data_IF_620638836920
#
_entry.id   IF_620638836920
#
_cell.length_a   1.000
_cell.length_b   1.000
_cell.length_c   1.000
_cell.angle_alpha   90.00
_cell.angle_beta   90.00
_cell.angle_gamma   90.00
#
_symmetry.space_group_name_H-M   'P 1'
#
loop_
_entity.id
_entity.type
_entity.pdbx_description
1 polymer ?
#
# COMPACT_ATOMS: atom_id res chain seq x y z
N UNK A 1 -0.36 18.51 15.47
CA UNK A 1 -0.14 17.06 15.53
C UNK A 1 1.22 16.56 15.15
N UNK A 2 1.41 15.85 15.45
CA UNK A 2 2.86 15.19 15.66
C UNK A 2 3.28 15.03 13.93
N UNK A 3 4.88 14.28 13.63
CA UNK A 3 5.06 14.07 12.56
C UNK A 3 4.12 12.97 11.75
N UNK A 4 4.27 12.11 12.91
CA UNK A 4 3.92 10.30 12.75
C UNK A 4 2.20 10.64 12.94
N UNK A 5 1.31 11.30 13.45
CA UNK A 5 0.22 11.68 13.20
C UNK A 5 -0.24 12.20 11.85
N UNK A 6 0.42 13.06 11.23
CA UNK A 6 -0.06 13.39 10.34
C UNK A 6 0.08 12.32 9.25
N UNK A 7 1.54 11.44 9.18
CA UNK A 7 1.65 9.97 8.27
C UNK A 7 0.78 9.56 8.28
N UNK A 8 0.22 8.91 9.90
CA UNK A 8 -1.17 8.08 9.78
C UNK A 8 -2.06 8.36 8.94
N UNK A 9 -2.69 9.31 9.05
CA UNK A 9 -3.66 10.51 8.45
C UNK A 9 -3.50 10.74 7.45
N UNK A 10 -1.95 10.69 6.47
CA UNK A 10 -2.05 11.62 5.12
C UNK A 10 -2.25 9.82 4.57
N UNK A 11 -1.60 8.87 4.72
CA UNK A 11 -1.08 7.19 4.13
C UNK A 11 -2.94 6.87 4.61
N UNK A 12 -3.08 6.76 5.68
CA UNK A 12 -4.89 6.02 5.85
C UNK A 12 -5.49 6.18 5.05
N UNK A 13 -6.00 8.14 4.81
CA UNK A 13 -6.58 8.26 3.81
C UNK A 13 -6.25 8.20 2.59
N UNK A 14 -5.25 8.17 1.88
CA UNK A 14 -4.95 7.43 0.49
C UNK A 14 -5.13 5.98 0.18
N UNK A 15 -4.72 5.52 1.45
CA UNK A 15 -5.54 4.08 1.22
C UNK A 15 -6.97 3.73 0.95
N UNK A 16 -7.73 4.25 1.71
CA UNK A 16 -9.14 4.89 2.19
C UNK A 16 -9.42 5.21 -0.03
N UNK A 17 -9.13 5.99 0.03
CA UNK A 17 -9.25 6.63 -1.81
C UNK A 17 -8.90 5.24 -2.67
N UNK A 18 -7.91 4.56 -2.79
CA UNK A 18 -7.49 3.74 -4.01
C UNK A 18 -7.95 2.69 -3.42
N UNK A 19 -8.74 1.75 -1.83
CA UNK A 19 -9.18 0.92 -1.23
C UNK A 19 -10.85 0.97 -2.04
N UNK A 20 -11.67 2.17 -1.65
CA UNK A 20 -13.00 2.53 -2.22
C UNK A 20 -12.85 2.08 -3.76
N UNK A 21 -12.36 2.79 -4.60
CA UNK A 21 -12.01 3.04 -5.69
C UNK A 21 -11.87 1.45 -6.15
N UNK A 22 -11.15 0.81 -6.16
CA UNK A 22 -11.54 -0.89 -6.25
C UNK A 22 -12.71 -1.20 -5.59
N UNK A 23 -12.97 -1.15 -4.64
CA UNK A 23 -14.49 -1.40 -4.18
C UNK A 23 -15.78 -0.90 -5.29
N UNK A 24 -15.58 -0.16 -5.61
CA UNK A 24 -16.50 0.88 -6.23
C UNK A 24 -16.91 0.66 -7.38
N UNK A 25 -15.84 0.73 -8.01
CA UNK A 25 -15.30 0.84 -9.30
C UNK A 25 -13.99 0.00 -9.99
N UNK A 26 -13.68 -1.20 -9.63
CA UNK A 26 -12.80 -2.08 -9.97
C UNK A 26 -11.90 -2.07 -11.58
N UNK A 27 -13.00 -2.32 -12.85
CA UNK A 27 -12.30 -2.09 -13.72
C UNK A 27 -11.86 -0.66 -14.16
N UNK A 28 -12.44 0.45 -13.70
CA UNK A 28 -11.81 1.40 -13.85
C UNK A 28 -10.44 1.82 -13.14
N UNK A 29 -10.78 1.23 -11.71
CA UNK A 29 -9.09 0.90 -11.21
C UNK A 29 -8.33 0.45 -11.87
N UNK A 30 -8.41 -0.50 -12.23
CA UNK A 30 -7.92 -1.46 -12.91
C UNK A 30 -7.31 -0.63 -14.45
N UNK A 31 -7.97 -0.42 -15.39
CA UNK A 31 -7.51 0.19 -16.40
C UNK A 31 -7.25 1.84 -16.39
N UNK A 32 -7.48 2.31 -15.15
CA UNK A 32 -7.30 4.00 -14.78
C UNK A 32 -6.11 4.27 -13.78
N UNK A 33 -5.63 3.14 -13.05
CA UNK A 33 -4.48 3.81 -12.33
C UNK A 33 -3.20 3.56 -13.35
N UNK A 34 -2.41 4.65 -13.22
CA UNK A 34 -1.29 4.88 -13.85
C UNK A 34 -0.16 3.81 -13.83
N UNK A 35 -0.11 2.39 -13.31
CA UNK A 35 0.51 2.00 -13.23
C UNK A 35 0.49 -0.03 -13.64
N UNK A 36 -0.14 0.18 -14.98
CA UNK A 36 -0.25 -0.70 -15.90
C UNK A 36 -0.79 -2.22 -15.38
N UNK A 37 -1.43 -2.00 -14.42
CA UNK A 37 -2.15 -3.64 -13.72
C UNK A 37 -2.99 -4.23 -14.70
N UNK A 38 -3.02 -4.35 -15.86
CA UNK A 38 -3.44 -4.57 -17.33
C UNK A 38 -2.20 -6.00 -17.38
N UNK A 39 -0.40 -5.39 -17.31
CA UNK A 39 0.14 -6.29 -17.56
C UNK A 39 0.56 -7.41 -16.44
N UNK A 40 -0.25 -7.46 -15.40
CA UNK A 40 -0.05 -8.50 -14.63
C UNK A 40 -1.41 -9.48 -14.87
N UNK A 41 -2.05 -9.48 -15.61
CA UNK A 41 -3.33 -10.46 -16.10
C UNK A 41 -4.55 -10.13 -16.14
N UNK A 42 -5.28 -10.71 -16.60
CA UNK A 42 -6.31 -10.52 -17.03
C UNK A 42 -7.19 -10.21 -15.82
N UNK A 43 -8.54 -8.94 -16.19
CA UNK A 43 -9.03 -8.37 -14.91
C UNK A 43 -9.88 -9.64 -14.20
N UNK A 44 -9.41 -9.74 -12.68
CA UNK A 44 -10.71 -9.97 -11.97
C UNK A 44 -11.56 -9.33 -10.73
N UNK A 45 -12.98 -9.28 -11.48
CA UNK A 45 -13.11 -8.42 -10.56
C UNK A 45 -13.55 -8.14 -8.68
N UNK A 46 -13.52 -9.79 -8.85
CA UNK A 46 -13.12 -10.01 -7.23
C UNK A 46 -12.46 -9.89 -6.67
N UNK A 47 -10.98 -10.24 -7.30
CA UNK A 47 -9.80 -10.13 -6.57
C UNK A 47 -9.34 -8.56 -7.00
N UNK A 48 -9.73 -7.98 -7.80
CA UNK A 48 -9.66 -6.32 -7.64
C UNK A 48 -9.86 -5.58 -6.11
N UNK A 49 -11.73 -6.20 -5.78
CA UNK A 49 -12.15 -5.94 -4.52
C UNK A 49 -11.44 -6.67 -3.10
N UNK A 50 -10.77 -7.73 -3.40
CA UNK A 50 -10.24 -7.96 -2.09
C UNK A 50 -9.04 -7.37 -1.92
N UNK A 51 -8.73 -7.21 -2.63
CA UNK A 51 -7.42 -6.02 -2.81
C UNK A 51 -7.64 -4.74 -2.27
N UNK A 52 -9.06 -4.06 -2.51
CA UNK A 52 -9.62 -2.94 -2.35
C UNK A 52 -10.25 -3.07 -0.54
N UNK A 53 -10.41 -4.30 -0.41
CA UNK A 53 -10.84 -4.49 1.11
C UNK A 53 -9.67 -4.45 1.73
N UNK A 54 -8.79 -5.06 1.97
CA UNK A 54 -7.15 -5.06 2.35
C UNK A 54 -7.10 -3.57 2.14
N UNK A 55 -6.59 -2.54 1.72
CA UNK A 55 -5.90 -1.42 1.75
C UNK A 55 -7.09 -0.23 2.70
N UNK A 56 -8.50 -0.73 2.54
CA UNK A 56 -10.11 0.07 3.11
C UNK A 56 -9.43 -0.39 4.84
N UNK A 57 -8.83 -1.48 5.36
CA UNK A 57 -8.91 -2.05 6.67
C UNK A 57 -7.53 -1.66 7.02
N UNK A 58 -6.65 -1.31 5.92
CA UNK A 58 -5.21 -0.47 6.08
C UNK A 58 -5.20 0.93 6.60
N UNK A 59 -6.49 1.51 5.79
CA UNK A 59 -6.52 2.69 5.56
C UNK A 59 -7.28 3.20 6.64
N UNK A 60 -8.23 2.53 7.51
CA UNK A 60 -9.42 2.69 8.71
C UNK A 60 -8.38 2.57 9.85
N UNK A 61 -7.14 1.63 10.00
CA UNK A 61 -6.64 0.95 11.08
C UNK A 61 -5.18 2.60 11.32
N UNK A 62 -4.97 3.10 9.98
CA UNK A 62 -4.41 3.85 10.20
C UNK A 62 -4.90 5.27 10.88
N UNK A 63 -6.03 5.44 10.11
CA UNK A 63 -7.24 6.86 10.49
C UNK A 63 -7.45 6.35 11.97
N UNK A 64 -8.09 5.90 12.25
CA UNK A 64 -8.16 5.84 14.11
C UNK A 64 -6.82 5.38 14.72
N UNK A 65 -5.84 4.92 14.48
CA UNK A 65 -4.67 5.14 15.29
C UNK A 65 -3.99 6.53 15.29
N UNK A 66 -4.03 7.34 14.78
CA UNK A 66 -3.53 8.34 14.31
C UNK A 66 -3.32 9.60 15.15
N UNK A 67 -4.60 9.76 16.12
CA UNK A 67 -4.87 11.10 17.00
C UNK A 67 -3.29 10.58 18.04
N UNK A 68 -3.50 9.18 18.56
CA UNK A 68 -2.35 8.81 19.19
C UNK A 68 -1.22 7.56 18.70
N UNK A 69 -0.62 7.87 17.49
CA UNK A 69 0.40 7.36 16.44
C UNK A 69 1.33 6.49 17.03
N UNK A 70 2.36 7.80 18.07
CA UNK A 70 3.19 7.30 18.49
C UNK A 70 2.68 5.76 19.64
N UNK A 71 1.42 5.87 20.05
CA UNK A 71 1.39 4.67 21.01
C UNK A 71 1.10 3.23 20.63
N UNK A 72 0.66 3.13 19.31
CA UNK A 72 0.76 2.43 17.85
C UNK A 72 1.51 2.08 16.69
N UNK A 73 2.75 1.71 17.63
CA UNK A 73 3.66 1.14 16.52
C UNK A 73 3.44 0.06 15.61
N UNK A 74 2.51 -1.03 16.51
CA UNK A 74 1.76 -2.12 15.51
C UNK A 74 1.20 -1.84 14.15
N UNK A 75 0.46 -0.97 14.48
CA UNK A 75 -0.49 -0.59 12.95
C UNK A 75 0.35 -0.15 12.02
N UNK A 76 1.31 0.64 12.36
CA UNK A 76 2.45 1.29 11.27
C UNK A 76 3.56 -0.25 10.83
N UNK A 77 4.46 -1.12 11.80
CA UNK A 77 4.67 -2.30 11.29
C UNK A 77 3.91 -3.17 10.70
N UNK A 78 2.57 -3.65 11.32
CA UNK A 78 1.30 -4.14 10.17
C UNK A 78 0.95 -3.83 8.86
N UNK A 79 1.23 -2.60 8.97
CA UNK A 79 1.24 -1.65 7.25
C UNK A 79 2.56 -2.37 6.66
N UNK A 80 3.63 -2.03 7.30
CA UNK A 80 4.89 -2.68 6.07
C UNK A 80 4.95 -3.34 6.19
N UNK A 81 4.51 -4.31 6.84
CA UNK A 81 4.24 -5.84 6.41
C UNK A 81 3.90 -6.36 5.11
N UNK A 82 2.42 -5.62 5.12
CA UNK A 82 1.67 -5.75 3.99
C UNK A 82 1.85 -5.98 2.87
N UNK A 83 2.32 -4.12 3.09
CA UNK A 83 3.43 -3.19 1.65
C UNK A 83 4.19 -4.03 1.34
N UNK A 84 5.19 -4.48 2.33
CA UNK A 84 6.84 -5.36 1.99
C UNK A 84 6.35 -6.39 1.30
N UNK A 85 4.98 -7.48 1.35
CA UNK A 85 5.17 -8.79 1.36
C UNK A 85 4.71 -8.20 0.03
N UNK A 86 3.64 -7.61 -0.29
CA UNK A 86 3.02 -7.34 -1.56
C UNK A 86 3.97 -6.86 -2.67
N UNK A 87 5.30 -5.84 -2.06
CA UNK A 87 6.28 -5.05 -2.77
C UNK A 87 7.11 -7.03 -3.48
N UNK A 88 7.24 -7.72 -2.34
CA UNK A 88 7.97 -9.09 -2.95
C UNK A 88 7.64 -9.68 -4.02
N UNK A 89 6.13 -9.82 -3.95
CA UNK A 89 5.35 -10.28 -4.81
C UNK A 89 6.06 -9.80 -6.35
N UNK A 90 5.93 -8.13 -6.56
CA UNK A 90 6.54 -7.69 -7.57
C UNK A 90 7.89 -8.06 -8.22
N UNK A 91 8.50 -7.78 -6.89
CA UNK A 91 9.83 -8.59 -7.16
C UNK A 91 10.24 -10.17 -7.65
N UNK A 92 9.23 -11.20 -7.38
CA UNK A 92 9.50 -12.32 -7.53
C UNK A 92 8.69 -12.31 -8.65
N UNK A 93 7.52 -11.70 -9.54
CA UNK A 93 7.25 -11.94 -10.84
C UNK A 93 8.15 -11.15 -11.81
N UNK A 94 9.06 -10.06 -11.74
CA UNK A 94 10.12 -9.15 -12.53
C UNK A 94 11.40 -10.59 -12.35
N UNK A 95 11.55 -10.51 -11.58
CA UNK A 95 12.83 -12.04 -11.14
C UNK A 95 12.26 -13.69 -11.65
N UNK A 96 11.09 -13.55 -11.90
CA UNK A 96 10.52 -14.61 -12.50
C UNK A 96 10.45 -14.94 -13.84
N UNK A 97 10.45 -13.40 -14.69
CA UNK A 97 10.26 -12.67 -15.75
C UNK A 97 8.28 -12.77 -16.39
N UNK A 98 7.73 -12.63 -15.28
CA UNK A 98 6.27 -12.62 -15.87
C UNK A 98 5.76 -11.58 -15.66
N UNK A 99 6.65 -10.50 -15.66
CA UNK A 99 6.59 -8.58 -15.98
C UNK A 99 7.94 -8.49 -17.01
N UNK A 100 7.64 -7.02 -17.75
CA UNK A 100 8.75 -6.64 -18.47
C UNK A 100 9.57 -6.03 -17.17
N UNK A 101 11.05 -6.11 -17.93
CA UNK A 101 11.72 -4.80 -16.75
C UNK A 101 11.35 -3.53 -16.58
N UNK A 102 10.63 -3.05 -17.60
CA UNK A 102 9.82 -2.11 -18.10
C UNK A 102 9.21 -1.59 -16.08
N UNK A 103 8.58 -2.85 -15.56
CA UNK A 103 8.02 -2.81 -14.20
C UNK A 103 8.88 -2.52 -12.78
N UNK A 104 9.75 -2.56 -13.18
CA UNK A 104 11.11 -1.63 -11.93
C UNK A 104 10.72 -0.09 -12.15
N UNK A 105 10.82 0.29 -12.71
CA UNK A 105 10.24 2.12 -12.82
C UNK A 105 9.13 2.01 -12.72
N UNK A 106 7.86 1.21 -13.19
CA UNK A 106 6.38 2.13 -13.36
C UNK A 106 5.90 1.12 -11.53
N UNK A 107 6.35 0.29 -11.39
CA UNK A 107 6.34 0.38 -9.86
C UNK A 107 6.49 0.76 -8.81
N UNK A 108 7.39 1.49 -8.93
CA UNK A 108 8.46 2.14 -7.76
C UNK A 108 7.83 2.98 -7.31
N UNK A 109 6.67 4.09 -7.89
CA UNK A 109 6.48 5.08 -7.00
C UNK A 109 4.81 4.64 -5.78
N UNK A 110 4.04 3.36 -6.96
CA UNK A 110 3.20 3.06 -5.97
C UNK A 110 3.23 1.36 -4.86
N UNK A 111 4.17 0.73 -5.26
CA UNK A 111 4.57 -0.35 -4.64
C UNK A 111 5.95 -0.23 -3.59
N UNK A 112 7.13 -0.47 -4.57
CA UNK A 112 8.54 -0.29 -3.90
C UNK A 112 8.36 1.13 -3.05
N UNK A 113 8.34 2.06 -3.49
CA UNK A 113 8.23 3.16 -2.70
C UNK A 113 7.67 3.25 -1.14
N UNK A 114 6.64 3.04 -0.96
CA UNK A 114 5.61 3.11 0.31
C UNK A 114 6.22 1.52 1.07
N UNK A 115 6.67 0.53 0.17
CA UNK A 115 7.01 -0.50 1.39
C UNK A 115 8.51 0.46 1.76
N UNK A 116 9.55 0.82 1.02
CA UNK A 116 10.99 1.64 1.62
C UNK A 116 10.39 2.60 2.82
N UNK A 117 9.49 3.32 2.27
CA UNK A 117 9.66 4.43 3.51
C UNK A 117 8.57 3.82 4.86
N UNK A 118 7.54 3.21 4.71
CA UNK A 118 6.98 2.04 5.70
C UNK A 118 7.92 1.09 6.56
N UNK A 119 9.01 0.40 6.01
CA UNK A 119 10.04 -0.07 6.43
C UNK A 119 10.86 0.80 7.19
N UNK A 120 11.41 2.06 6.56
CA UNK A 120 12.07 3.04 7.45
C UNK A 120 11.70 3.60 8.35
N UNK A 121 10.23 3.85 8.58
CA UNK A 121 9.20 4.36 9.63
C UNK A 121 8.86 3.71 10.81
N UNK A 122 9.33 2.30 10.51
CA UNK A 122 9.12 0.94 11.48
C UNK A 122 10.64 1.27 12.49
N UNK A 123 11.06 1.89 11.88
CA UNK A 123 13.37 1.55 12.97
C UNK A 123 12.42 1.91 14.55
N UNK A 124 13.16 2.00 15.02
CA UNK A 124 13.51 2.19 17.20
C UNK A 124 13.36 3.61 17.09
N UNK A 125 14.32 4.44 16.13
CA UNK A 125 14.80 6.05 15.81
C UNK A 125 13.56 6.73 16.03
N UNK A 126 12.31 5.98 15.32
CA UNK A 126 11.10 6.67 14.85
C UNK A 126 10.08 7.07 16.65
N UNK A 127 10.43 6.18 17.31
CA UNK A 127 9.45 5.68 18.27
C UNK A 127 10.19 5.87 19.69
N UNK A 128 11.50 6.27 19.56
CA UNK A 128 12.15 6.09 21.16
C UNK A 128 12.07 7.12 20.83
N UNK A 129 10.90 7.75 22.33
CA UNK A 129 11.20 9.79 22.66
C UNK A 129 11.22 9.15 24.36
#
# INVERSE_FOLDING_TARGET
>A
MSAMSAFFWLFGLLNLANGCWMLVAPASWYHGLPAAVPDTGPLNLHFVRDIGAAFVTIGVALCVAAPAARRHPAVLRATALFYGLHALVHVADLCGGRLAPAHWAVDFPGVFLPAIVLAVLSLPRWWEA
#
